data_IF_410091672905
#
_entry.id   IF_410091672905
#
_cell.length_a   1.000
_cell.length_b   1.000
_cell.length_c   1.000
_cell.angle_alpha   90.00
_cell.angle_beta   90.00
_cell.angle_gamma   90.00
#
_symmetry.space_group_name_H-M   'P 1'
#
loop_
_entity.id
_entity.type
_entity.pdbx_description
1 polymer ?
#
# COMPACT_ATOMS: atom_id res chain seq x y z
N UNK A 1 -16.60 26.92 0.22
CA UNK A 1 -16.71 28.07 -0.73
C UNK A 1 -15.67 27.29 -1.94
N UNK A 2 -15.33 28.10 -2.99
CA UNK A 2 -14.52 27.75 -4.16
C UNK A 2 -13.29 28.21 -3.52
N UNK A 3 -12.23 27.15 -3.58
CA UNK A 3 -10.76 26.98 -3.11
C UNK A 3 -9.83 26.70 -1.53
N UNK A 4 -11.16 25.19 -1.42
CA UNK A 4 -10.91 24.42 -0.39
C UNK A 4 -10.32 23.41 -0.79
N UNK A 5 -9.39 22.53 0.14
CA UNK A 5 -8.50 21.86 0.14
C UNK A 5 -9.44 20.80 0.90
N UNK A 6 -9.64 19.48 0.68
CA UNK A 6 -10.11 18.30 1.69
C UNK A 6 -9.47 16.99 1.29
N UNK A 7 -8.66 16.54 2.41
CA UNK A 7 -8.23 15.32 2.63
C UNK A 7 -9.09 14.12 2.63
N UNK A 8 -8.55 13.58 1.50
CA UNK A 8 -9.22 11.96 1.16
C UNK A 8 -8.68 10.63 1.03
N UNK A 9 -9.09 9.86 2.85
CA UNK A 9 -8.55 8.87 3.37
C UNK A 9 -9.06 8.18 4.11
N UNK A 10 -8.46 6.73 4.29
CA UNK A 10 -9.57 6.36 5.38
C UNK A 10 -9.33 6.33 6.91
N UNK A 11 -8.37 7.01 7.28
CA UNK A 11 -7.83 7.42 8.55
C UNK A 11 -7.07 5.49 9.28
N UNK A 12 -7.12 4.74 8.60
CA UNK A 12 -6.93 3.32 8.96
C UNK A 12 -4.84 2.81 8.54
N UNK A 13 -4.14 3.07 9.28
CA UNK A 13 -2.60 2.60 9.23
C UNK A 13 -2.34 1.55 9.34
N UNK A 14 -1.22 1.13 8.28
CA UNK A 14 -0.79 -0.23 8.31
C UNK A 14 0.49 0.01 8.43
N UNK A 15 1.81 -0.32 8.91
CA UNK A 15 3.18 -0.58 8.55
C UNK A 15 3.08 -1.29 7.63
N UNK A 16 4.56 -1.24 6.73
CA UNK A 16 5.14 -1.87 5.27
C UNK A 16 5.05 -3.26 6.18
N UNK A 17 5.25 -3.79 7.28
CA UNK A 17 5.40 -5.30 7.95
C UNK A 17 4.14 -5.56 8.36
N UNK A 18 2.88 -4.99 8.26
CA UNK A 18 1.68 -5.42 8.45
C UNK A 18 1.48 -5.91 7.08
N UNK A 19 1.40 -5.08 6.25
CA UNK A 19 1.13 -5.15 4.88
C UNK A 19 1.75 -6.54 4.08
N UNK A 20 2.75 -6.60 4.45
CA UNK A 20 3.57 -7.52 4.01
C UNK A 20 3.27 -9.15 4.63
N UNK A 21 2.85 -9.22 6.24
CA UNK A 21 2.15 -10.05 7.04
C UNK A 21 1.07 -10.86 5.94
N UNK A 22 0.06 -9.55 6.33
CA UNK A 22 -1.29 -9.57 5.61
C UNK A 22 -1.31 -10.33 3.48
N UNK A 23 -0.45 -10.20 3.52
CA UNK A 23 -0.17 -10.57 1.77
C UNK A 23 0.12 -12.40 1.93
N UNK A 24 1.16 -12.47 2.87
CA UNK A 24 1.50 -13.34 3.00
C UNK A 24 0.43 -14.54 3.42
N UNK A 25 -0.07 -14.50 4.81
CA UNK A 25 -1.37 -15.16 5.08
C UNK A 25 -2.53 -15.00 4.26
N UNK A 26 -3.23 -13.93 3.41
CA UNK A 26 -3.86 -14.35 2.58
C UNK A 26 -3.42 -15.23 1.63
N UNK A 27 -2.42 -15.68 0.65
CA UNK A 27 -1.40 -16.16 -0.14
C UNK A 27 -1.07 -17.76 0.64
N UNK A 28 -1.52 -17.80 2.04
CA UNK A 28 -1.24 -19.10 2.47
C UNK A 28 0.61 -19.62 2.32
N UNK A 29 1.33 -17.86 2.37
CA UNK A 29 3.05 -18.20 2.22
C UNK A 29 4.16 -17.95 3.49
N UNK A 30 4.91 -18.88 3.78
CA UNK A 30 5.40 -18.67 5.04
C UNK A 30 6.46 -17.35 5.24
N UNK A 31 6.22 -16.91 6.12
CA UNK A 31 7.00 -15.66 6.76
C UNK A 31 8.48 -15.45 6.50
N UNK A 32 8.91 -17.12 6.18
CA UNK A 32 10.50 -17.01 5.52
C UNK A 32 11.07 -16.41 4.19
N UNK A 33 9.46 -15.94 2.81
CA UNK A 33 9.64 -15.02 2.07
C UNK A 33 10.11 -13.38 2.64
N UNK A 34 9.82 -13.17 3.85
CA UNK A 34 10.08 -11.76 4.15
C UNK A 34 11.30 -11.39 4.45
N UNK A 35 12.58 -10.32 3.90
CA UNK A 35 13.35 -10.23 4.37
C UNK A 35 13.63 -8.70 4.59
N UNK A 36 14.35 -8.41 5.46
CA UNK A 36 14.32 -7.01 6.01
C UNK A 36 15.44 -6.38 5.59
N UNK A 37 15.10 -5.57 4.65
CA UNK A 37 16.62 -4.52 4.04
C UNK A 37 17.01 -3.42 5.07
N UNK A 38 17.80 -2.63 4.19
CA UNK A 38 18.78 -1.52 5.06
C UNK A 38 17.31 -0.15 4.50
N UNK A 39 17.04 0.96 5.31
CA UNK A 39 16.34 1.75 4.97
C UNK A 39 16.37 2.83 4.01
N UNK A 40 15.64 3.16 3.42
CA UNK A 40 15.91 4.27 2.23
C UNK A 40 16.09 5.53 3.05
N UNK A 41 17.13 5.95 2.23
CA UNK A 41 17.51 7.61 2.61
C UNK A 41 16.81 8.77 2.25
N UNK A 42 15.87 9.15 3.72
CA UNK A 42 15.08 10.05 3.28
C UNK A 42 13.64 9.34 3.09
N UNK A 43 13.20 8.19 3.00
CA UNK A 43 11.95 7.15 3.61
C UNK A 43 11.17 8.61 4.82
N UNK A 44 9.61 8.64 4.71
CA UNK A 44 9.57 9.56 5.46
C UNK A 44 8.35 8.42 6.73
N UNK A 45 8.68 8.86 8.07
CA UNK A 45 8.49 7.60 8.74
C UNK A 45 6.69 7.15 8.87
N UNK A 46 6.11 8.09 8.56
CA UNK A 46 4.73 8.05 8.91
C UNK A 46 3.58 9.13 8.34
N UNK A 47 2.88 8.47 7.33
CA UNK A 47 1.63 9.60 6.84
C UNK A 47 0.42 9.03 7.15
N UNK A 48 -0.32 9.79 7.73
CA UNK A 48 -1.96 9.32 8.29
C UNK A 48 -2.74 11.09 7.59
N UNK A 49 -3.44 11.22 7.26
CA UNK A 49 -4.74 12.14 7.41
C UNK A 49 -5.55 11.83 7.79
N UNK A 50 -5.96 13.39 8.19
CA UNK A 50 -7.63 13.69 9.06
C UNK A 50 -8.38 13.89 7.74
N UNK A 51 -9.34 13.27 7.35
CA UNK A 51 -10.43 12.93 6.52
C UNK A 51 -12.20 13.83 7.34
N UNK A 52 -11.97 14.15 8.50
CA UNK A 52 -12.90 14.92 9.59
C UNK A 52 -13.55 15.99 8.70
N UNK A 53 -12.97 16.75 8.07
CA UNK A 53 -13.50 17.86 7.04
C UNK A 53 -14.32 17.33 5.74
N UNK A 54 -14.11 16.61 5.09
CA UNK A 54 -14.58 15.92 4.18
C UNK A 54 -15.78 15.41 4.23
N UNK A 55 -15.72 14.26 5.49
CA UNK A 55 -17.11 13.62 5.77
C UNK A 55 -17.97 14.97 6.30
N UNK A 56 -17.74 15.93 7.29
CA UNK A 56 -18.67 17.07 7.69
C UNK A 56 -19.26 17.67 6.94
N UNK A 57 -18.69 17.52 5.89
CA UNK A 57 -18.76 19.03 4.79
C UNK A 57 -19.65 18.10 3.16
N UNK A 58 -19.03 17.35 2.82
CA UNK A 58 -19.85 16.94 2.13
C UNK A 58 -19.94 15.30 2.05
N UNK A 59 -20.24 14.64 3.19
CA UNK A 59 -20.89 13.27 3.66
C UNK A 59 -20.02 12.37 3.25
N UNK A 60 -18.58 12.34 2.64
CA UNK A 60 -17.97 11.38 2.24
C UNK A 60 -17.32 10.37 3.03
N UNK A 61 -16.85 9.55 2.91
CA UNK A 61 -16.57 8.02 4.29
C UNK A 61 -15.94 7.11 2.91
N UNK A 62 -14.26 6.58 3.72
CA UNK A 62 -14.74 5.02 3.07
C UNK A 62 -15.68 4.56 2.54
N UNK A 63 -15.88 3.46 1.76
CA UNK A 63 -16.70 2.12 1.81
C UNK A 63 -16.14 0.99 1.84
N UNK A 64 -15.05 0.97 2.11
CA UNK A 64 -14.24 -0.67 1.70
C UNK A 64 -13.36 -0.51 2.80
N UNK A 65 -13.67 -1.41 3.75
CA UNK A 65 -12.66 -1.45 4.22
C UNK A 65 -11.46 -2.07 4.63
N UNK A 66 -10.29 -1.88 5.10
CA UNK A 66 -9.28 -2.56 4.99
C UNK A 66 -9.42 -4.00 4.49
N UNK A 67 -9.47 -5.51 5.28
CA UNK A 67 -9.32 -6.42 5.24
C UNK A 67 -10.26 -6.35 3.55
N UNK A 68 -11.04 -6.09 3.50
CA UNK A 68 -11.80 -6.53 2.08
C UNK A 68 -11.02 -6.02 1.14
N UNK A 69 -10.64 -4.49 1.19
CA UNK A 69 -9.87 -4.05 -0.16
C UNK A 69 -8.82 -4.87 -0.63
N UNK A 70 -7.65 -5.13 0.17
CA UNK A 70 -6.66 -6.06 0.47
C UNK A 70 -7.05 -7.03 0.20
N UNK A 71 -7.93 -8.04 0.68
CA UNK A 71 -7.93 -9.19 -0.11
C UNK A 71 -8.40 -9.39 -1.43
N UNK A 72 -9.34 -8.56 -1.67
CA UNK A 72 -9.43 -8.01 -3.76
C UNK A 72 -8.55 -7.75 -4.03
N UNK A 73 -7.77 -6.82 -3.71
CA UNK A 73 -6.23 -6.41 -4.47
C UNK A 73 -5.38 -7.74 -4.57
N UNK A 74 -4.85 -8.47 -3.50
CA UNK A 74 -4.28 -9.54 -3.72
C UNK A 74 -4.59 -10.18 -5.24
N UNK A 75 -5.77 -10.88 -4.66
CA UNK A 75 -6.51 -12.26 -5.89
C UNK A 75 -6.84 -11.41 -7.24
N UNK A 76 -6.84 -9.96 -6.97
CA UNK A 76 -6.60 -9.38 -8.58
C UNK A 76 -5.36 -9.28 -9.05
N UNK A 77 -4.69 -9.60 -8.43
CA UNK A 77 -3.03 -9.35 -8.90
C UNK A 77 -2.53 -10.63 -9.36
N UNK A 78 -3.19 -11.69 -8.68
CA UNK A 78 -2.89 -13.32 -8.77
C UNK A 78 -3.62 -13.70 -10.32
N UNK A 79 -4.95 -13.43 -10.06
CA UNK A 79 -5.64 -13.29 -11.67
C UNK A 79 -4.95 -12.66 -12.34
N UNK A 80 -4.57 -12.02 -12.89
CA UNK A 80 -4.14 -11.07 -13.43
C UNK A 80 -2.72 -11.08 -14.05
N UNK A 81 -2.05 -11.92 -14.22
CA UNK A 81 -0.34 -11.98 -14.44
C UNK A 81 0.00 -11.80 -15.59
N UNK A 82 -0.94 -12.04 -16.96
CA UNK A 82 -0.28 -11.26 -17.90
C UNK A 82 -0.37 -9.79 -18.63
N UNK A 83 -1.22 -8.86 -17.60
CA UNK A 83 -1.09 -7.59 -16.97
C UNK A 83 0.04 -6.93 -16.62
N UNK A 84 0.90 -7.33 -15.34
CA UNK A 84 2.01 -6.75 -14.78
C UNK A 84 3.14 -7.46 -15.11
N UNK A 85 3.41 -8.74 -15.45
CA UNK A 85 4.29 -9.36 -15.59
C UNK A 85 5.13 -8.64 -17.38
N UNK A 86 4.45 -8.00 -17.90
CA UNK A 86 5.74 -7.26 -19.27
C UNK A 86 5.86 -5.88 -18.58
N UNK A 87 5.72 -5.43 -17.31
CA UNK A 87 6.32 -4.21 -16.71
C UNK A 87 6.99 -4.47 -15.58
N UNK A 88 7.75 -6.16 -15.41
CA UNK A 88 8.83 -6.16 -14.52
C UNK A 88 10.06 -5.56 -14.88
N UNK A 89 9.82 -6.00 -16.01
CA UNK A 89 11.23 -5.60 -16.94
C UNK A 89 11.76 -4.74 -17.91
N UNK A 90 10.27 -3.64 -17.51
CA UNK A 90 10.70 -2.08 -17.98
C UNK A 90 11.26 -1.64 -16.86
N UNK A 91 10.92 -1.68 -15.74
CA UNK A 91 11.18 -0.95 -14.44
C UNK A 91 12.65 -1.73 -13.56
N UNK A 92 13.33 -2.32 -13.94
CA UNK A 92 14.34 -3.05 -12.96
C UNK A 92 14.66 -2.77 -12.14
N UNK A 93 14.31 -3.26 -10.67
CA UNK A 93 14.46 -3.02 -9.59
C UNK A 93 15.73 -3.45 -9.16
N UNK A 94 16.93 -2.88 -9.48
CA UNK A 94 18.17 -3.17 -8.90
C UNK A 94 18.79 -3.41 -7.45
N UNK A 95 17.92 -4.73 -6.88
CA UNK A 95 17.73 -5.24 -5.56
C UNK A 95 19.42 -4.92 -4.65
N UNK A 96 20.37 -5.04 -5.01
CA UNK A 96 21.84 -5.26 -4.97
C UNK A 96 22.75 -3.64 -5.08
N UNK A 97 22.15 -2.87 -5.59
CA UNK A 97 22.61 -1.52 -5.96
C UNK A 97 21.58 -0.43 -4.92
N UNK A 98 20.35 -0.31 -5.19
CA UNK A 98 19.47 0.40 -4.49
C UNK A 98 19.75 0.64 -2.84
N UNK A 99 20.51 -0.04 -2.15
CA UNK A 99 20.74 -0.19 -0.91
C UNK A 99 22.19 0.32 -0.48
N UNK A 100 23.03 0.19 -1.39
CA UNK A 100 24.50 0.22 -0.66
C UNK A 100 24.95 1.61 -0.93
N UNK A 101 24.77 2.46 -0.90
CA UNK A 101 25.57 4.20 -0.34
C UNK A 101 25.75 4.13 0.96
#
# INVERSE_FOLDING_TARGET
TVGETYHVGTGVEKSVEQIADTILEHLGKPDSLKTTVPDRPGHDRRYVLDWSKINRELGWKPTIEWEDGIAETIDWYAANAAWWEPLRDRAPVAEGSAWSK
#
